data_IF_149875331275
#
_entry.id   IF_149875331275
#
_cell.length_a   1.000
_cell.length_b   1.000
_cell.length_c   1.000
_cell.angle_alpha   90.00
_cell.angle_beta   90.00
_cell.angle_gamma   90.00
#
_symmetry.space_group_name_H-M   'P 1'
#
loop_
_entity.id
_entity.type
_entity.pdbx_description
1 polymer ?
#
# COMPACT_ATOMS: atom_id res chain seq x y z
N UNK A 1 38.82 -8.24 -12.69
CA UNK A 1 36.87 -9.01 -12.68
C UNK A 1 36.23 -8.40 -13.49
N UNK A 2 36.08 -8.60 -14.62
CA UNK A 2 34.91 -8.17 -15.64
C UNK A 2 34.14 -7.66 -15.12
N UNK A 3 33.84 -6.35 -16.06
CA UNK A 3 32.54 -5.39 -15.55
C UNK A 3 31.37 -6.21 -15.51
N UNK A 4 31.11 -7.15 -16.58
CA UNK A 4 29.91 -8.33 -16.54
C UNK A 4 30.00 -8.95 -14.93
N UNK A 5 31.04 -9.32 -14.17
CA UNK A 5 30.62 -10.06 -13.07
C UNK A 5 30.12 -9.25 -11.83
N UNK A 6 30.57 -7.92 -12.02
CA UNK A 6 30.40 -6.63 -10.97
C UNK A 6 28.68 -6.07 -10.97
N UNK A 7 28.52 -6.21 -12.72
CA UNK A 7 26.87 -6.11 -12.91
C UNK A 7 26.17 -7.13 -12.22
N UNK A 8 26.32 -8.31 -12.29
CA UNK A 8 25.05 -9.79 -12.44
C UNK A 8 25.21 -10.00 -10.89
N UNK A 9 26.46 -9.50 -10.00
CA UNK A 9 26.34 -9.23 -8.53
C UNK A 9 25.32 -8.35 -8.17
N UNK A 10 25.57 -7.14 -8.45
CA UNK A 10 24.48 -5.44 -7.81
C UNK A 10 23.09 -6.57 -8.25
N UNK A 11 22.99 -7.13 -9.42
CA UNK A 11 21.26 -7.55 -9.79
C UNK A 11 20.79 -8.30 -8.33
N UNK A 12 21.69 -9.66 -8.38
CA UNK A 12 21.36 -10.86 -7.54
C UNK A 12 21.14 -10.17 -6.28
N UNK A 13 22.07 -8.99 -5.74
CA UNK A 13 22.10 -8.50 -4.48
C UNK A 13 20.64 -7.67 -4.51
N UNK A 14 20.12 -6.94 -5.45
CA UNK A 14 18.97 -6.45 -5.53
C UNK A 14 17.43 -7.30 -5.67
N UNK A 15 17.77 -8.60 -6.30
CA UNK A 15 16.78 -9.18 -5.81
C UNK A 15 16.27 -10.21 -4.54
N UNK A 16 17.78 -10.53 -4.05
CA UNK A 16 17.72 -11.21 -2.37
C UNK A 16 17.24 -10.34 -1.77
N UNK A 17 17.28 -8.82 -1.61
CA UNK A 17 16.99 -8.06 -1.12
C UNK A 17 15.44 -7.70 -1.28
N UNK A 18 14.98 -7.74 -2.43
CA UNK A 18 13.37 -7.66 -2.67
C UNK A 18 12.36 -7.87 -1.96
N UNK A 19 11.57 -6.94 -1.39
CA UNK A 19 10.20 -7.15 -0.41
C UNK A 19 9.03 -7.46 -1.09
N UNK A 20 8.76 -8.65 -0.77
CA UNK A 20 7.00 -9.12 -1.37
C UNK A 20 5.91 -9.00 -0.46
N UNK A 21 4.50 -8.05 -1.02
CA UNK A 21 3.66 -7.96 -0.92
C UNK A 21 2.69 -9.03 -1.43
N UNK A 22 1.65 -9.91 -0.72
CA UNK A 22 0.41 -10.59 -1.46
C UNK A 22 -0.43 -10.83 -1.14
N UNK A 23 -1.47 -10.47 -1.24
CA UNK A 23 -2.95 -10.43 -0.80
C UNK A 23 -2.49 -9.45 0.28
N UNK A 24 -2.46 -9.45 1.49
CA UNK A 24 -2.96 -8.72 2.65
C UNK A 24 -1.46 -8.53 3.57
N UNK A 25 -1.47 -7.71 4.66
CA UNK A 25 -0.26 -7.80 5.46
C UNK A 25 -0.65 -8.81 6.68
N UNK A 26 -0.45 -9.31 7.25
CA UNK A 26 -0.48 -10.44 8.30
C UNK A 26 -1.37 -9.63 9.89
N UNK A 27 -0.98 -8.44 9.72
CA UNK A 27 -1.42 -7.43 10.41
C UNK A 27 -2.45 -6.86 11.00
N UNK A 28 -2.98 -7.49 9.46
CA UNK A 28 -4.62 -6.76 8.98
C UNK A 28 -5.89 -7.64 8.90
N UNK A 29 -5.07 -8.61 9.16
CA UNK A 29 -6.67 -9.59 9.20
C UNK A 29 -6.91 -9.66 10.79
N UNK A 30 -6.26 -9.25 11.81
CA UNK A 30 -6.15 -9.71 13.16
C UNK A 30 -6.28 -8.21 14.30
N UNK A 31 -5.81 -7.02 13.64
CA UNK A 31 -5.91 -5.55 14.57
C UNK A 31 -6.61 -4.34 14.38
N UNK A 32 -8.39 -5.07 14.85
CA UNK A 32 -9.47 -4.10 15.22
C UNK A 32 -8.80 -3.07 15.46
N UNK A 33 -8.60 -2.95 16.84
CA UNK A 33 -8.18 -1.89 17.51
C UNK A 33 -7.38 -0.91 16.55
N UNK A 34 -6.01 -1.26 15.69
CA UNK A 34 -5.77 -0.37 14.36
C UNK A 34 -6.91 0.56 13.35
N UNK A 35 -7.77 -0.64 12.94
CA UNK A 35 -8.92 0.07 12.34
C UNK A 35 -9.80 0.80 12.98
N UNK A 36 -10.13 0.82 14.23
CA UNK A 36 -10.80 1.80 14.68
C UNK A 36 -10.18 2.96 15.04
N UNK A 37 -9.12 2.90 15.61
CA UNK A 37 -8.04 4.60 15.59
C UNK A 37 -8.30 4.98 14.43
N UNK A 38 -7.99 3.84 13.09
CA UNK A 38 -8.03 4.47 11.89
C UNK A 38 -9.05 5.25 11.95
N UNK A 39 -10.38 4.78 11.64
CA UNK A 39 -11.83 5.81 11.58
C UNK A 39 -12.21 6.69 12.27
N UNK A 40 -11.80 6.46 14.03
CA UNK A 40 -12.12 7.55 14.76
C UNK A 40 -11.36 8.49 14.34
N UNK A 41 -10.03 8.53 13.38
CA UNK A 41 -8.97 9.88 13.22
C UNK A 41 -9.81 10.55 11.89
N UNK A 42 -10.27 9.25 11.42
CA UNK A 42 -11.15 10.62 9.70
C UNK A 42 -12.88 11.01 10.35
N UNK A 43 -13.22 10.10 11.05
CA UNK A 43 -14.66 10.66 11.29
C UNK A 43 -14.77 11.13 13.18
N UNK A 44 -15.27 12.32 13.26
CA UNK A 44 -16.37 12.23 13.97
C UNK A 44 -17.47 11.96 13.42
N UNK A 45 -18.56 11.41 13.17
CA UNK A 45 -19.51 11.36 12.07
C UNK A 45 -20.11 12.26 11.64
N UNK A 46 -20.24 13.18 13.04
CA UNK A 46 -21.41 14.43 13.44
C UNK A 46 -20.78 15.13 12.50
N UNK A 47 -19.60 15.40 11.98
CA UNK A 47 -18.55 16.59 10.92
C UNK A 47 -18.91 16.10 9.71
N UNK A 48 -19.22 15.47 9.50
CA UNK A 48 -19.80 14.96 7.53
C UNK A 48 -21.18 14.96 7.19
N UNK A 49 -22.08 14.41 7.94
CA UNK A 49 -23.59 14.20 8.09
C UNK A 49 -24.44 15.48 7.51
N UNK A 50 -23.79 16.51 7.45
CA UNK A 50 -24.23 17.90 7.05
C UNK A 50 -24.06 18.65 5.64
N UNK A 51 -22.37 17.63 5.07
CA UNK A 51 -21.84 18.40 4.32
C UNK A 51 -22.77 17.54 3.13
N UNK A 52 -22.51 18.51 1.79
CA UNK A 52 -22.83 18.07 0.35
C UNK A 52 -21.97 17.43 -0.42
N UNK A 53 -22.10 16.50 -0.63
CA UNK A 53 -21.09 15.77 -1.79
C UNK A 53 -19.57 16.26 -2.09
N UNK A 54 -19.82 17.90 -2.39
CA UNK A 54 -18.65 18.38 -3.31
C UNK A 54 -18.03 18.87 -1.96
N UNK A 55 -18.64 19.53 -0.54
CA UNK A 55 -18.09 19.70 0.45
C UNK A 55 -17.46 18.74 1.08
N UNK A 56 -18.01 17.42 0.81
CA UNK A 56 -17.10 16.23 1.57
C UNK A 56 -16.09 15.94 0.54
N UNK A 57 -16.11 15.55 -0.95
CA UNK A 57 -14.86 15.76 -1.36
C UNK A 57 -13.66 16.95 -1.22
N UNK A 58 -14.11 18.32 -1.79
CA UNK A 58 -13.19 18.97 -0.62
C UNK A 58 -12.35 18.98 0.93
N UNK A 59 -13.37 18.63 1.64
CA UNK A 59 -12.85 17.85 2.80
C UNK A 59 -11.79 16.61 3.06
N UNK A 60 -11.86 15.90 1.94
CA UNK A 60 -11.23 14.35 2.05
C UNK A 60 -9.86 15.34 1.56
N UNK A 61 -9.95 15.91 0.37
CA UNK A 61 -8.74 16.65 -0.40
C UNK A 61 -7.68 17.56 0.30
N UNK A 62 -8.32 18.36 1.20
CA UNK A 62 -7.85 19.00 2.38
C UNK A 62 -7.22 18.35 3.08
N UNK A 63 -7.54 16.94 3.73
CA UNK A 63 -7.23 16.00 4.61
C UNK A 63 -6.18 15.15 4.34
N UNK A 64 -6.02 14.66 3.09
CA UNK A 64 -4.85 14.35 2.19
C UNK A 64 -3.85 15.23 1.99
N UNK A 65 -4.08 16.25 1.62
CA UNK A 65 -2.75 16.95 1.38
C UNK A 65 -1.79 17.80 2.59
N UNK A 66 -2.95 18.15 3.96
CA UNK A 66 -2.59 18.13 5.35
C UNK A 66 -1.13 17.08 5.40
N UNK A 67 -1.86 16.16 5.49
CA UNK A 67 -0.98 14.59 5.88
C UNK A 67 0.49 14.49 5.01
N UNK A 68 0.08 15.17 3.61
CA UNK A 68 1.16 14.94 2.66
C UNK A 68 2.27 15.94 3.45
N UNK A 69 1.57 17.13 3.70
CA UNK A 69 2.43 18.28 4.25
C UNK A 69 3.33 18.06 4.75
N UNK A 70 2.25 17.59 6.15
CA UNK A 70 3.70 17.14 7.70
C UNK A 70 4.57 15.70 7.20
N UNK A 71 4.28 15.57 6.09
CA UNK A 71 5.25 14.09 5.87
C UNK A 71 6.32 14.90 5.64
N UNK A 72 6.43 16.12 4.62
CA UNK A 72 7.49 16.79 4.38
C UNK A 72 8.55 17.04 5.39
N UNK A 73 9.66 17.20 4.73
CA UNK A 73 11.26 16.79 6.26
C UNK A 73 11.27 16.17 6.94
N UNK A 74 10.70 14.61 7.09
CA UNK A 74 10.48 13.40 7.93
C UNK A 74 10.92 12.46 6.87
N UNK A 75 12.27 11.76 7.54
CA UNK A 75 12.40 10.44 6.89
C UNK A 75 11.34 9.63 6.59
N UNK A 76 11.49 9.10 5.31
CA UNK A 76 10.61 8.29 5.18
C UNK A 76 10.52 6.82 5.93
N UNK A 77 9.43 6.72 6.50
CA UNK A 77 8.99 5.60 7.60
C UNK A 77 9.29 4.28 6.82
N UNK A 78 10.33 3.10 6.50
CA UNK A 78 10.22 2.04 5.69
C UNK A 78 9.29 1.17 5.56
N UNK A 79 9.13 1.26 6.87
CA UNK A 79 7.80 0.20 7.31
C UNK A 79 6.35 0.51 7.86
N UNK A 80 6.13 1.56 7.08
CA UNK A 80 4.56 2.41 7.65
C UNK A 80 4.14 2.78 6.05
N UNK A 81 4.54 1.45 5.38
CA UNK A 81 3.61 1.40 3.72
C UNK A 81 2.43 1.38 4.12
N UNK A 82 1.50 1.42 5.00
CA UNK A 82 0.09 1.83 5.00
C UNK A 82 -0.01 3.11 5.13
N UNK A 83 0.20 3.93 3.27
CA UNK A 83 -0.90 4.66 2.86
C UNK A 83 -1.91 4.79 3.35
N UNK A 84 -2.86 5.72 3.80
CA UNK A 84 -4.06 5.32 4.39
C UNK A 84 -4.96 5.32 3.50
N UNK A 85 -4.47 5.22 2.35
CA UNK A 85 -5.24 4.58 1.16
C UNK A 85 -5.02 2.64 1.13
N UNK A 86 -3.80 2.05 1.36
CA UNK A 86 -4.00 0.82 1.21
C UNK A 86 -5.28 -0.17 1.92
N UNK A 87 -5.75 -0.31 2.68
CA UNK A 87 -6.88 -0.98 2.59
C UNK A 87 -7.81 -1.22 1.35
N UNK A 88 -7.87 0.11 0.78
CA UNK A 88 -9.14 -0.17 -0.15
C UNK A 88 -8.05 -0.18 -1.27
N UNK A 89 -6.83 -0.64 -1.65
CA UNK A 89 -5.98 -1.02 -2.63
C UNK A 89 -5.57 -2.33 -2.96
N UNK A 90 -6.34 -3.02 -1.66
CA UNK A 90 -6.72 -4.82 -1.52
C UNK A 90 -7.63 -5.17 -2.79
N UNK A 91 -8.48 -5.02 -2.72
CA UNK A 91 -9.55 -5.32 -3.44
C UNK A 91 -9.31 -5.16 -5.63
N UNK A 92 -7.78 -3.98 -5.34
CA UNK A 92 -8.20 -4.08 -7.07
C UNK A 92 -7.27 -5.09 -7.53
N UNK A 93 -7.28 -5.58 -9.05
CA UNK A 93 -7.20 -6.78 -9.91
C UNK A 93 -5.37 -6.04 -10.65
N UNK A 94 -4.35 -6.11 -9.42
CA UNK A 94 -3.52 -5.35 -10.26
C UNK A 94 -2.32 -6.09 -9.62
N UNK A 95 -1.06 -5.70 -9.57
CA UNK A 95 0.64 -6.01 -9.31
C UNK A 95 1.10 -5.13 -9.45
N UNK A 96 1.89 -4.29 -8.63
CA UNK A 96 2.72 -3.19 -8.69
C UNK A 96 4.32 -3.56 -8.72
N UNK A 97 5.22 -2.55 -9.07
CA UNK A 97 6.65 -2.81 -8.79
C UNK A 97 6.74 -1.51 -8.46
N UNK A 98 7.39 -1.41 -6.97
CA UNK A 98 7.79 -0.60 -6.22
C UNK A 98 9.59 -0.05 -5.95
N UNK A 99 9.98 0.17 -7.16
CA UNK A 99 11.89 0.42 -7.35
C UNK A 99 12.39 1.07 -6.40
N UNK A 100 11.85 2.06 -5.33
CA UNK A 100 12.23 3.15 -4.36
C UNK A 100 12.47 2.43 -3.20
N UNK A 101 11.28 1.21 -3.08
CA UNK A 101 11.24 0.55 -1.85
C UNK A 101 12.11 -1.02 -2.55
N UNK A 102 12.45 -1.14 -3.69
CA UNK A 102 12.73 -2.55 -3.88
C UNK A 102 11.97 -3.66 -3.56
N UNK A 103 10.72 -3.68 -3.59
CA UNK A 103 9.23 -4.20 -3.60
C UNK A 103 8.46 -4.54 -4.37
N UNK A 104 7.93 -5.68 -4.72
CA UNK A 104 6.63 -5.91 -5.89
C UNK A 104 5.58 -6.63 -4.46
N UNK A 105 4.06 -5.85 -5.04
CA UNK A 105 3.17 -5.92 -4.48
C UNK A 105 2.02 -6.44 -5.08
N UNK A 106 1.03 -7.68 -4.91
CA UNK A 106 0.47 -8.41 -5.85
C UNK A 106 -0.46 -8.48 -4.51
N UNK A 107 -1.58 -7.44 -5.06
CA UNK A 107 -2.98 -7.33 -4.53
C UNK A 107 -3.83 -8.53 -4.65
N UNK A 108 -4.89 -8.60 -3.62
CA UNK A 108 -5.72 -10.29 -3.89
C UNK A 108 -7.00 -10.25 -4.81
N UNK A 109 -6.84 -8.88 -5.59
CA UNK A 109 -7.58 -8.95 -6.46
C UNK A 109 -7.09 -9.90 -7.80
N UNK A 110 -5.86 -9.95 -7.64
CA UNK A 110 -5.14 -10.44 -8.67
C UNK A 110 -5.07 -11.69 -8.75
N UNK A 111 -5.16 -12.53 -7.62
CA UNK A 111 -5.32 -13.79 -7.02
C UNK A 111 -6.33 -14.53 -7.49
N UNK A 112 -7.12 -14.31 -8.30
CA UNK A 112 -8.46 -14.58 -8.79
C UNK A 112 -8.27 -15.40 -10.51
N UNK A 113 -9.33 -16.29 -10.60
CA UNK A 113 -9.82 -16.28 -12.45
C UNK A 113 -9.81 -15.17 -13.13
N UNK A 114 -8.81 -15.10 -14.17
CA UNK A 114 -8.10 -16.34 -14.73
C UNK A 114 -6.88 -16.13 -14.49
N UNK A 115 -6.29 -15.28 -13.42
CA UNK A 115 -5.14 -15.16 -13.68
C UNK A 115 -3.94 -16.07 -12.30
N UNK A 116 -5.00 -16.45 -11.54
CA UNK A 116 -4.38 -17.43 -10.69
C UNK A 116 -5.73 -18.41 -10.16
N UNK A 117 -5.12 -19.81 -9.71
CA UNK A 117 -6.51 -20.56 -9.26
C UNK A 117 -5.53 -21.95 -8.99
N UNK A 118 -5.70 -22.50 -8.04
CA UNK A 118 -5.51 -23.60 -7.05
C UNK A 118 -5.28 -25.20 -8.09
N UNK A 119 -6.49 -24.83 -8.66
CA UNK A 119 -6.75 -25.83 -9.62
C UNK A 119 -6.11 -25.61 -12.00
N UNK A 120 -5.42 -24.68 -11.65
CA UNK A 120 -5.16 -24.16 -13.25
C UNK A 120 -4.03 -25.17 -13.54
N UNK A 121 -3.63 -25.44 -14.54
CA UNK A 121 -2.35 -26.21 -15.05
C UNK A 121 -1.11 -24.68 -14.44
N UNK A 122 -0.09 -25.19 -14.22
CA UNK A 122 1.04 -24.59 -14.15
C UNK A 122 1.97 -24.31 -15.19
#
# INVERSE_FOLDING_TARGET
MKRGDACIKAILKKLRKMKRFIAYYDSHLFDLNRLDNFYRNIAQIDDFEKLSFLELVDKFDRMDTEERLKNLGQPKKSDELEIKGAFKLNELVTALNWPYYNKIDIRIGLLQFPYFGLTLPK
#
